data_IF_588079085624
#
_entry.id   IF_588079085624
#
_cell.length_a   1.000
_cell.length_b   1.000
_cell.length_c   1.000
_cell.angle_alpha   90.00
_cell.angle_beta   90.00
_cell.angle_gamma   90.00
#
_symmetry.space_group_name_H-M   'P 1'
#
loop_
_entity.id
_entity.type
_entity.pdbx_description
1 polymer ?
#
# COMPACT_ATOMS: atom_id res chain seq x y z
N UNK A 1 23.98 -21.38 -9.87
CA UNK A 1 24.33 -21.95 -7.97
C UNK A 1 23.35 -21.09 -7.04
N UNK A 2 23.25 -21.84 -5.91
CA UNK A 2 22.37 -21.33 -4.86
C UNK A 2 22.50 -20.28 -4.46
N UNK A 3 23.59 -19.78 -4.61
CA UNK A 3 24.01 -18.06 -4.09
C UNK A 3 23.76 -17.10 -4.91
N UNK A 4 23.44 -17.37 -6.16
CA UNK A 4 22.62 -16.61 -7.36
C UNK A 4 21.15 -16.12 -7.07
N UNK A 5 20.54 -17.14 -6.40
CA UNK A 5 19.05 -17.28 -6.60
C UNK A 5 18.94 -16.71 -5.05
N UNK A 6 19.87 -16.29 -4.19
CA UNK A 6 19.37 -16.02 -2.52
C UNK A 6 19.78 -14.38 -2.77
N UNK A 7 20.82 -14.10 -3.83
CA UNK A 7 20.62 -13.11 -4.16
C UNK A 7 19.47 -12.36 -4.75
N UNK A 8 19.05 -12.84 -6.03
CA UNK A 8 17.53 -12.42 -6.36
C UNK A 8 16.88 -12.42 -5.50
N UNK A 9 16.38 -13.20 -4.52
CA UNK A 9 15.34 -12.88 -3.54
C UNK A 9 15.50 -11.46 -3.13
N UNK A 10 16.91 -11.82 -2.54
CA UNK A 10 16.94 -10.44 -1.67
C UNK A 10 16.91 -9.14 -2.56
N UNK A 11 17.23 -8.88 -3.82
CA UNK A 11 16.89 -7.82 -4.46
C UNK A 11 15.58 -7.67 -4.90
N UNK A 12 14.75 -8.47 -5.23
CA UNK A 12 12.98 -8.26 -5.18
C UNK A 12 12.87 -7.75 -3.96
N UNK A 13 13.37 -8.15 -2.86
CA UNK A 13 12.59 -7.69 -1.19
C UNK A 13 13.11 -6.24 -1.25
N UNK A 14 14.22 -6.15 -2.04
CA UNK A 14 14.79 -4.20 -1.99
C UNK A 14 13.60 -4.19 -2.79
N UNK A 15 13.21 -4.22 -3.79
CA UNK A 15 12.43 -3.56 -4.44
C UNK A 15 10.58 -3.67 -4.38
N UNK A 16 10.32 -3.91 -3.47
CA UNK A 16 9.18 -4.38 -3.00
C UNK A 16 9.13 -3.47 -1.83
N UNK A 17 10.15 -2.82 -1.17
CA UNK A 17 10.16 -1.98 -0.25
C UNK A 17 10.42 -1.03 -0.97
N UNK A 18 11.19 -0.60 -1.90
CA UNK A 18 10.94 0.59 -2.84
C UNK A 18 9.48 0.71 -3.22
N UNK A 19 8.71 0.25 -3.78
CA UNK A 19 7.52 0.41 -4.07
C UNK A 19 6.65 0.54 -3.10
N UNK A 20 6.48 -0.14 -1.79
CA UNK A 20 6.29 0.23 -0.65
C UNK A 20 6.20 1.73 0.16
N UNK A 21 7.55 2.08 -0.36
CA UNK A 21 7.21 3.35 0.24
C UNK A 21 7.21 4.38 -0.72
N UNK A 22 7.29 4.08 -2.00
CA UNK A 22 6.65 4.73 -3.27
C UNK A 22 5.03 4.90 -3.13
N UNK A 23 3.99 4.23 -2.13
CA UNK A 23 2.57 3.37 -2.90
C UNK A 23 2.48 3.25 -3.62
N UNK A 24 2.98 2.29 -4.03
CA UNK A 24 2.84 1.50 -5.75
C UNK A 24 2.49 0.34 -5.79
N UNK A 25 1.03 0.43 -5.57
CA UNK A 25 0.34 -1.03 -5.33
C UNK A 25 0.89 -1.61 -6.95
N UNK A 26 1.01 -1.41 -7.85
CA UNK A 26 0.78 -2.30 -9.07
C UNK A 26 2.62 -2.68 -9.31
N UNK A 27 3.40 -1.78 -9.18
CA UNK A 27 4.83 -2.25 -9.09
C UNK A 27 5.19 -3.39 -8.25
N UNK A 28 4.43 -3.28 -6.96
CA UNK A 28 4.82 -4.25 -5.74
C UNK A 28 4.27 -5.55 -5.78
N UNK A 29 2.98 -5.36 -6.69
CA UNK A 29 2.34 -6.69 -7.24
C UNK A 29 3.27 -7.83 -8.36
N UNK A 30 3.87 -7.06 -9.12
CA UNK A 30 4.55 -7.62 -10.04
C UNK A 30 5.50 -8.20 -9.43
N UNK A 31 6.78 -7.59 -8.39
CA UNK A 31 7.81 -7.67 -7.47
C UNK A 31 7.53 -8.59 -7.01
N UNK A 32 6.29 -8.76 -6.01
CA UNK A 32 5.17 -10.07 -5.08
C UNK A 32 5.64 -11.24 -5.51
N UNK A 33 5.23 -11.17 -6.86
CA UNK A 33 4.91 -13.04 -7.71
C UNK A 33 6.13 -13.32 -7.88
N UNK A 34 7.21 -12.67 -8.56
CA UNK A 34 8.56 -13.34 -9.00
C UNK A 34 9.13 -13.40 -7.88
N UNK A 35 9.16 -12.69 -6.47
CA UNK A 35 9.60 -12.77 -5.55
C UNK A 35 9.03 -14.22 -4.63
N UNK A 36 8.21 -14.42 -5.08
CA UNK A 36 7.07 -15.90 -4.58
C UNK A 36 7.65 -17.23 -5.10
N UNK A 37 7.61 -16.52 -6.36
CA UNK A 37 8.53 -17.63 -7.60
C UNK A 37 9.70 -18.22 -7.11
N UNK A 38 10.77 -17.36 -7.01
CA UNK A 38 12.59 -17.20 -6.42
C UNK A 38 12.29 -18.00 -5.18
N UNK A 39 11.48 -17.62 -4.66
CA UNK A 39 11.65 -18.30 -3.06
C UNK A 39 10.99 -19.69 -2.96
N UNK A 40 10.20 -20.76 -3.59
CA UNK A 40 9.69 -21.62 -4.11
C UNK A 40 10.95 -22.04 -4.51
N UNK A 41 10.96 -22.00 -5.60
CA UNK A 41 12.66 -22.32 -6.56
C UNK A 41 13.88 -22.38 -5.65
N UNK A 42 13.95 -21.50 -4.64
CA UNK A 42 15.84 -21.90 -4.21
C UNK A 42 15.42 -22.64 -2.86
N UNK A 43 13.60 -23.15 -1.95
CA UNK A 43 13.36 -24.20 -1.28
C UNK A 43 13.32 -25.59 -1.89
N UNK A 44 12.64 -25.76 -3.17
CA UNK A 44 12.80 -26.79 -4.16
C UNK A 44 14.39 -27.13 -4.41
N UNK A 45 15.22 -26.56 -4.35
CA UNK A 45 16.71 -26.46 -4.99
C UNK A 45 17.27 -27.02 -3.86
N UNK A 46 16.68 -26.97 -2.25
CA UNK A 46 17.48 -27.08 -1.12
C UNK A 46 18.87 -26.84 -1.11
N UNK A 47 19.71 -27.83 -0.14
CA UNK A 47 20.99 -26.83 0.69
C UNK A 47 22.01 -27.54 -0.30
N UNK A 48 22.30 -27.26 -1.56
CA UNK A 48 23.32 -27.34 -2.72
C UNK A 48 24.55 -26.84 -1.83
N UNK A 49 24.86 -26.87 -0.73
CA UNK A 49 26.30 -26.25 -0.18
C UNK A 49 26.09 -26.50 1.43
N UNK A 50 26.45 -25.97 2.42
CA UNK A 50 26.75 -27.08 4.06
C UNK A 50 24.99 -26.19 4.31
N UNK A 51 24.81 -27.28 4.93
CA UNK A 51 23.28 -27.18 5.60
C UNK A 51 23.22 -25.42 6.48
N UNK A 52 24.20 -25.12 6.96
CA UNK A 52 24.32 -24.20 8.37
C UNK A 52 23.70 -22.82 7.52
N UNK A 53 24.65 -23.17 5.83
CA UNK A 53 24.92 -21.95 5.49
C UNK A 53 23.06 -21.68 4.64
N UNK A 54 22.78 -22.65 4.77
CA UNK A 54 21.27 -22.46 3.67
C UNK A 54 20.35 -22.27 4.81
N UNK A 55 20.95 -22.76 6.11
CA UNK A 55 19.60 -21.99 7.46
C UNK A 55 19.88 -20.70 7.62
N UNK A 56 21.08 -20.29 7.16
CA UNK A 56 21.29 -18.95 7.53
C UNK A 56 20.43 -17.43 6.72
N UNK A 57 20.50 -18.28 5.53
CA UNK A 57 20.04 -17.43 4.58
C UNK A 57 18.41 -18.10 4.14
N UNK A 58 17.65 -18.41 4.86
CA UNK A 58 16.09 -18.92 5.10
C UNK A 58 16.10 -17.92 6.40
N UNK A 59 16.86 -17.75 7.75
CA UNK A 59 16.38 -17.06 8.91
C UNK A 59 16.33 -15.42 7.93
N UNK A 60 17.61 -15.12 7.83
CA UNK A 60 17.79 -13.47 6.63
C UNK A 60 16.12 -13.77 5.94
N UNK A 61 15.80 -14.57 5.46
CA UNK A 61 14.19 -14.28 4.45
C UNK A 61 13.49 -13.83 4.99
N UNK A 62 13.56 -14.69 6.44
CA UNK A 62 12.55 -14.86 7.27
C UNK A 62 12.11 -13.31 8.36
N UNK A 63 13.04 -12.92 8.09
CA UNK A 63 13.62 -11.13 8.64
C UNK A 63 12.96 -10.61 7.87
N UNK A 64 13.62 -10.05 6.79
CA UNK A 64 12.92 -9.31 5.53
C UNK A 64 11.40 -9.67 5.20
N UNK A 65 11.00 -10.54 5.36
CA UNK A 65 9.76 -10.83 5.50
C UNK A 65 8.81 -10.35 6.48
N UNK A 66 9.27 -9.96 7.59
CA UNK A 66 8.91 -9.35 8.55
C UNK A 66 8.78 -7.67 9.12
N UNK A 67 9.78 -7.31 8.29
CA UNK A 67 9.82 -6.01 7.83
C UNK A 67 8.95 -5.60 6.53
N UNK A 68 8.84 -6.30 5.63
CA UNK A 68 7.76 -5.92 4.36
C UNK A 68 6.46 -6.23 5.11
N UNK A 69 5.91 -6.80 5.71
CA UNK A 69 4.98 -7.66 6.25
C UNK A 69 4.35 -5.87 7.33
N UNK A 70 5.16 -5.41 8.26
CA UNK A 70 5.37 -4.15 8.78
C UNK A 70 4.99 -3.28 8.20
N UNK A 71 5.73 -3.06 7.24
CA UNK A 71 5.52 -1.79 5.39
C UNK A 71 4.22 -1.79 5.34
N UNK A 72 3.79 -2.97 4.86
CA UNK A 72 2.91 -3.21 3.91
C UNK A 72 1.50 -2.71 5.09
N UNK A 73 1.70 -3.19 6.30
CA UNK A 73 0.35 -2.93 7.12
C UNK A 73 0.42 -1.22 7.62
N UNK A 74 1.47 -0.74 7.20
CA UNK A 74 1.71 0.63 7.82
C UNK A 74 0.82 1.38 6.35
N UNK A 75 1.51 1.03 5.25
CA UNK A 75 0.95 1.59 4.41
C UNK A 75 -0.63 1.10 4.18
N UNK A 76 -1.08 0.47 4.35
CA UNK A 76 -2.83 -0.24 4.93
C UNK A 76 -3.45 0.51 5.34
N UNK A 77 -2.73 1.24 6.70
CA UNK A 77 -3.87 1.97 7.82
C UNK A 77 -3.13 3.50 6.99
N UNK A 78 -2.20 4.35 6.26
CA UNK A 78 -2.14 4.87 5.97
C UNK A 78 -3.42 5.35 5.07
N UNK A 79 -3.51 4.67 3.84
CA UNK A 79 -4.49 4.28 2.87
C UNK A 79 -6.10 4.26 3.19
N UNK A 80 -6.00 3.72 4.42
CA UNK A 80 -7.60 3.86 5.17
C UNK A 80 -7.72 5.14 5.38
N UNK A 81 -6.76 5.55 6.25
CA UNK A 81 -7.05 6.96 6.65
C UNK A 81 -7.62 7.96 5.69
N UNK A 82 -6.91 8.02 4.91
CA UNK A 82 -6.58 8.98 3.55
C UNK A 82 -8.52 9.02 3.11
N UNK A 83 -8.95 7.64 2.91
CA UNK A 83 -9.78 7.72 2.38
C UNK A 83 -11.13 7.66 3.45
N UNK A 84 -11.00 7.67 4.83
CA UNK A 84 -11.57 8.44 5.82
C UNK A 84 -12.08 9.50 5.48
N UNK A 85 -10.82 10.34 5.42
CA UNK A 85 -10.11 12.03 5.02
C UNK A 85 -11.53 12.08 3.62
N UNK A 86 -11.03 11.99 3.14
CA UNK A 86 -11.92 12.35 1.25
C UNK A 86 -13.44 11.64 1.74
N UNK A 87 -13.81 10.94 2.34
CA UNK A 87 -15.22 10.33 2.73
C UNK A 87 -15.82 11.81 3.48
N UNK A 88 -15.04 12.33 4.35
CA UNK A 88 -15.16 13.40 5.46
C UNK A 88 -15.63 14.52 4.65
N UNK A 89 -14.76 15.32 3.59
CA UNK A 89 -14.44 16.06 2.53
C UNK A 89 -15.55 16.03 1.82
N UNK A 90 -16.12 14.83 1.28
CA UNK A 90 -16.81 14.52 0.31
C UNK A 90 -18.77 14.79 0.81
N UNK A 91 -18.59 14.62 2.14
CA UNK A 91 -19.88 15.39 2.74
C UNK A 91 -19.66 16.19 3.44
N UNK A 92 -18.85 17.05 3.66
CA UNK A 92 -18.54 18.62 3.52
C UNK A 92 -19.03 19.61 2.64
N UNK A 93 -18.48 18.99 1.40
CA UNK A 93 -18.49 19.73 0.10
C UNK A 93 -20.20 19.55 -0.29
N UNK A 94 -20.51 18.40 -0.02
CA UNK A 94 -21.97 18.05 -0.06
C UNK A 94 -23.03 19.24 0.76
N UNK A 95 -22.76 19.29 2.01
CA UNK A 95 -23.70 19.86 2.53
C UNK A 95 -23.35 21.27 2.41
N UNK A 96 -22.17 21.86 1.99
CA UNK A 96 -22.11 23.34 0.92
C UNK A 96 -22.70 23.15 0.05
N UNK A 97 -23.37 22.67 -0.91
CA UNK A 97 -23.55 22.39 -2.02
C UNK A 97 -25.07 22.48 -1.85
N UNK A 98 -25.49 21.68 -0.70
CA UNK A 98 -26.86 22.28 -0.34
C UNK A 98 -27.65 23.68 0.62
N UNK A 99 -26.64 23.69 0.91
CA UNK A 99 -26.40 25.47 1.73
C UNK A 99 -26.14 26.60 0.86
N UNK A 100 -25.90 26.17 -0.48
CA UNK A 100 -25.54 27.19 -1.85
C UNK A 100 -27.23 27.44 -2.00
N UNK A 101 -28.19 26.08 -2.34
CA UNK A 101 -28.99 26.50 -2.66
C UNK A 101 -29.78 27.61 -1.42
N UNK A 102 -30.10 28.90 -0.92
CA UNK A 102 -30.41 29.44 -0.26
C UNK A 102 -31.14 30.17 -1.05
N UNK A 103 -32.62 30.29 -1.23
CA UNK A 103 -33.76 30.52 -1.40
C UNK A 103 -33.83 32.22 -1.92
N UNK A 104 -33.81 32.82 -3.34
CA UNK A 104 -34.00 34.28 -3.32
C UNK A 104 -35.52 35.03 -2.12
N UNK A 105 -34.36 35.15 -1.42
CA UNK A 105 -35.33 36.47 -0.11
C UNK A 105 -35.94 37.56 -1.45
N UNK A 106 -36.49 37.35 -2.18
CA UNK A 106 -37.39 38.33 -2.88
C UNK A 106 -38.75 37.98 -2.65
N UNK A 107 -39.48 39.18 -1.42
CA UNK A 107 -40.76 39.50 -1.40
C UNK A 107 -40.70 40.57 -0.68
N UNK A 108 -39.95 41.64 -0.93
CA UNK A 108 -40.60 43.20 -0.59
C UNK A 108 -41.70 43.55 -1.01
N UNK A 109 -42.60 43.56 -0.90
CA UNK A 109 -44.20 43.88 -1.19
C UNK A 109 -44.35 44.55 -0.14
N UNK A 110 -44.07 45.70 -0.57
CA UNK A 110 -44.38 46.94 0.58
C UNK A 110 -45.67 47.57 -0.24
N UNK A 111 -46.90 47.22 -0.06
CA UNK A 111 -48.22 47.52 -0.20
C UNK A 111 -47.72 49.21 0.55
N UNK A 112 -47.51 50.21 0.00
CA UNK A 112 -47.98 51.64 0.16
C UNK A 112 -48.98 52.08 -0.97
N UNK A 113 -49.78 52.43 -0.77
CA UNK A 113 -51.18 53.64 -1.53
C UNK A 113 -52.24 52.80 -1.55
N UNK A 114 -53.32 53.21 -0.74
CA UNK A 114 -53.98 54.58 -0.68
C UNK A 114 -55.33 54.77 -0.03
#
# INVERSE_FOLDING_TARGET
>A
MPEDMFERIVNLGRQEAVHLAAEDTEGLAAVLSEREEAINAFIQAGPGEKREAFLDKLTKLQDMNARLRHEARALHRSLKEELLRLRSENRRLGGYRGSAIVTPMNSLLVSRRG
#
